data_IF_071979187415
#
_entry.id   IF_071979187415
#
_cell.length_a   1.000
_cell.length_b   1.000
_cell.length_c   1.000
_cell.angle_alpha   90.00
_cell.angle_beta   90.00
_cell.angle_gamma   90.00
#
_symmetry.space_group_name_H-M   'P 1'
#
loop_
_entity.id
_entity.type
_entity.pdbx_description
1 polymer ?
#
# COMPACT_ATOMS: atom_id res chain seq x y z
N UNK A 1 -5.50 15.11 4.48
CA UNK A 1 -6.35 14.68 3.84
C UNK A 1 -6.93 13.39 5.09
N UNK A 2 -8.35 13.23 5.60
CA UNK A 2 -8.21 12.52 6.38
C UNK A 2 -9.36 11.24 5.81
N UNK A 3 -9.80 10.07 6.42
CA UNK A 3 -10.66 8.65 5.41
C UNK A 3 -11.43 9.37 5.15
N UNK A 4 -12.53 10.26 5.39
CA UNK A 4 -13.69 10.58 5.18
C UNK A 4 -13.25 11.11 3.38
N UNK A 5 -12.64 12.32 2.86
CA UNK A 5 -12.00 12.59 1.83
C UNK A 5 -11.74 11.68 0.90
N UNK A 6 -10.88 10.47 1.68
CA UNK A 6 -10.67 9.34 1.20
C UNK A 6 -11.65 8.54 0.33
N UNK A 7 -12.77 8.27 1.49
CA UNK A 7 -13.74 7.86 0.81
C UNK A 7 -14.61 8.44 -0.03
N UNK A 8 -14.76 9.67 0.11
CA UNK A 8 -15.94 10.64 -0.53
C UNK A 8 -14.73 10.14 -2.48
N UNK A 9 -13.64 10.16 -2.40
CA UNK A 9 -12.48 10.65 -3.94
C UNK A 9 -13.37 8.81 -4.35
N UNK A 10 -13.28 7.74 -3.43
CA UNK A 10 -13.24 6.50 -3.95
C UNK A 10 -14.79 6.18 -4.16
N UNK A 11 -15.91 6.79 -3.71
CA UNK A 11 -17.21 6.84 -3.98
C UNK A 11 -17.18 7.18 -5.53
N UNK A 12 -16.74 8.21 -5.35
CA UNK A 12 -16.83 9.30 -7.09
C UNK A 12 -16.29 8.36 -7.84
N UNK A 13 -15.21 7.45 -8.03
CA UNK A 13 -13.94 6.76 -8.67
C UNK A 13 -13.23 7.52 -9.14
N UNK A 14 -12.41 8.62 -8.71
CA UNK A 14 -11.82 9.87 -8.87
C UNK A 14 -10.36 9.22 -8.47
N UNK A 15 -10.25 8.07 -7.33
CA UNK A 15 -9.48 7.29 -7.18
C UNK A 15 -9.46 5.70 -7.30
N UNK A 16 -8.22 4.94 -7.38
CA UNK A 16 -8.67 3.80 -7.64
C UNK A 16 -8.57 3.41 -5.77
N UNK A 17 -8.52 1.78 -5.43
CA UNK A 17 -7.70 1.34 -4.39
C UNK A 17 -6.70 1.86 -3.85
N UNK A 18 -5.93 1.83 -4.60
CA UNK A 18 -4.29 1.93 -4.36
C UNK A 18 -4.22 3.02 -3.73
N UNK A 19 -4.71 4.29 -4.20
CA UNK A 19 -4.91 5.96 -3.38
C UNK A 19 -5.33 5.87 -2.18
N UNK A 20 -6.68 5.32 -2.30
CA UNK A 20 -6.82 5.18 -0.56
C UNK A 20 -6.29 4.64 0.26
N UNK A 21 -5.98 3.53 -0.33
CA UNK A 21 -5.06 2.67 0.92
C UNK A 21 -3.95 3.73 0.84
N UNK A 22 -2.99 4.26 0.20
CA UNK A 22 -2.31 5.59 0.57
C UNK A 22 -2.84 6.22 1.70
N UNK A 23 -3.92 6.65 1.47
CA UNK A 23 -4.41 7.81 2.27
C UNK A 23 -4.80 7.73 3.89
N UNK A 24 -4.98 6.10 3.69
CA UNK A 24 -4.76 5.75 5.29
C UNK A 24 -3.29 5.39 6.13
N UNK A 25 -2.70 4.56 4.74
CA UNK A 25 -0.85 4.39 5.59
C UNK A 25 -0.24 5.94 5.70
N UNK A 26 -0.36 6.91 5.64
CA UNK A 26 -0.02 8.41 5.95
C UNK A 26 -0.54 8.74 6.72
N UNK A 27 -2.25 8.75 7.50
CA UNK A 27 -3.04 8.81 8.05
C UNK A 27 -2.42 9.07 9.34
N UNK A 28 -2.15 10.20 10.39
CA UNK A 28 -2.05 10.63 11.68
C UNK A 28 -2.13 9.16 12.74
N UNK A 29 -3.71 8.59 12.41
CA UNK A 29 -3.53 7.48 13.08
C UNK A 29 -2.67 6.12 12.85
N UNK A 30 -2.64 6.30 11.14
CA UNK A 30 -1.27 4.87 11.29
C UNK A 30 -0.06 5.21 11.33
N UNK A 31 0.48 6.39 11.44
CA UNK A 31 1.81 6.75 11.75
C UNK A 31 2.46 7.26 13.22
N UNK A 32 1.39 7.03 13.90
CA UNK A 32 1.27 6.62 15.31
C UNK A 32 1.25 5.42 16.01
N UNK A 33 0.98 4.85 15.29
CA UNK A 33 1.67 3.33 15.20
C UNK A 33 2.43 2.73 15.61
N UNK A 34 3.20 4.24 14.92
CA UNK A 34 5.36 3.48 14.94
C UNK A 34 5.73 2.13 14.83
N UNK A 35 4.89 1.97 13.39
CA UNK A 35 5.30 0.28 13.25
C UNK A 35 7.16 0.23 12.80
N UNK A 36 7.88 -0.70 13.24
CA UNK A 36 8.67 -1.01 12.38
C UNK A 36 8.73 -1.45 11.18
N UNK A 37 9.84 -1.31 10.05
CA UNK A 37 9.82 -1.53 8.33
C UNK A 37 9.44 -2.73 7.97
N UNK A 38 9.60 -3.94 8.91
CA UNK A 38 9.11 -5.43 8.36
C UNK A 38 7.43 -5.55 8.95
N UNK A 39 6.73 -4.55 9.88
CA UNK A 39 5.51 -4.94 9.84
C UNK A 39 5.15 -4.05 9.30
N UNK A 40 5.34 -2.76 9.04
CA UNK A 40 4.89 -1.48 7.68
C UNK A 40 4.67 -2.65 6.19
N UNK A 41 6.10 -3.40 5.95
CA UNK A 41 6.56 -3.98 4.43
C UNK A 41 5.11 -5.29 4.59
N UNK A 42 5.03 -6.12 5.81
CA UNK A 42 4.01 -7.06 5.68
C UNK A 42 2.80 -6.89 5.53
N UNK A 43 1.85 -4.86 6.11
CA UNK A 43 0.84 -4.94 6.24
C UNK A 43 0.55 -4.00 4.35
N UNK A 44 1.62 -3.97 3.97
CA UNK A 44 1.72 -3.43 2.23
C UNK A 44 1.55 -4.82 1.70
N UNK A 45 2.20 -5.97 1.77
CA UNK A 45 1.49 -7.06 0.87
C UNK A 45 0.07 -7.42 1.53
N UNK A 46 -0.59 -7.90 2.63
CA UNK A 46 -1.69 -7.59 3.09
C UNK A 46 -2.82 -6.55 2.35
N UNK A 47 -2.51 -5.31 2.76
CA UNK A 47 -3.48 -4.49 2.14
C UNK A 47 -3.56 -4.02 0.70
N UNK A 48 -2.59 -4.75 -0.23
CA UNK A 48 -2.32 -4.69 -1.60
C UNK A 48 -2.33 -5.71 -2.39
N UNK A 49 -1.99 -6.99 -1.75
CA UNK A 49 -1.58 -7.95 -2.40
C UNK A 49 -2.37 -9.21 -2.14
N UNK A 50 -3.09 -8.62 -1.11
CA UNK A 50 -4.23 -9.79 -0.32
C UNK A 50 -3.33 -10.85 -0.04
N UNK A 51 -1.96 -11.14 0.49
CA UNK A 51 -1.35 -12.35 0.87
C UNK A 51 -0.43 -11.79 1.84
N UNK A 52 0.37 -12.74 2.44
CA UNK A 52 1.41 -12.93 3.38
C UNK A 52 2.83 -12.48 2.22
N UNK A 53 4.08 -11.93 2.81
CA UNK A 53 5.22 -11.89 2.11
C UNK A 53 5.70 -13.26 2.14
N UNK A 54 6.84 -13.33 1.07
CA UNK A 54 7.37 -14.64 1.29
C UNK A 54 8.50 -14.43 1.71
N UNK A 55 9.96 -15.24 1.79
CA UNK A 55 10.75 -14.23 2.88
C UNK A 55 11.79 -13.34 1.61
N UNK A 56 12.03 -13.90 0.54
CA UNK A 56 12.47 -12.73 -0.59
C UNK A 56 11.88 -11.56 -1.17
N UNK A 57 10.38 -11.57 -1.28
CA UNK A 57 9.68 -10.53 -1.51
C UNK A 57 10.09 -9.22 -0.14
N UNK A 58 9.90 -10.38 1.01
CA UNK A 58 10.16 -8.85 2.89
C UNK A 58 11.53 -8.87 2.67
N UNK A 59 12.67 -9.36 2.34
CA UNK A 59 13.72 -8.79 2.19
C UNK A 59 14.30 -7.90 1.33
N UNK A 60 13.51 -7.61 -0.14
CA UNK A 60 13.50 -7.08 -1.00
C UNK A 60 12.93 -5.70 -0.72
N UNK A 61 11.99 -5.83 0.08
CA UNK A 61 10.98 -3.89 -0.07
C UNK A 61 11.73 -4.11 1.36
N UNK A 62 12.65 -4.91 2.06
CA UNK A 62 13.08 -4.17 3.27
C UNK A 62 14.46 -3.50 2.95
N UNK A 63 15.29 -3.93 1.96
CA UNK A 63 16.24 -3.17 1.70
C UNK A 63 15.82 -2.03 0.35
N UNK A 64 14.71 -1.91 -0.16
CA UNK A 64 14.33 -0.88 -0.81
C UNK A 64 13.97 0.06 0.37
N UNK A 65 13.72 0.36 1.52
CA UNK A 65 13.48 1.13 2.57
C UNK A 65 14.70 1.60 3.22
N UNK A 66 15.20 0.15 3.45
CA UNK A 66 17.01 0.55 3.93
C UNK A 66 17.59 1.73 3.17
N UNK A 67 17.48 1.94 1.94
CA UNK A 67 18.19 2.88 0.60
C UNK A 67 17.34 3.89 0.45
N UNK A 68 16.25 4.04 0.53
CA UNK A 68 15.52 5.00 0.16
C UNK A 68 15.18 5.79 1.77
N UNK A 69 14.81 5.40 2.63
CA UNK A 69 14.24 5.32 3.60
C UNK A 69 13.12 6.45 3.60
N UNK A 70 11.75 5.85 2.72
CA UNK A 70 11.01 6.16 1.99
C UNK A 70 9.87 5.15 1.93
N UNK A 71 8.89 5.52 3.00
CA UNK A 71 7.54 4.67 2.83
C UNK A 71 6.65 5.02 1.77
N UNK A 72 6.29 6.11 1.53
CA UNK A 72 5.66 6.56 -0.01
C UNK A 72 6.07 5.75 -1.09
N UNK A 73 7.57 5.82 -1.53
CA UNK A 73 7.98 5.39 -2.89
C UNK A 73 7.79 3.23 -2.54
N UNK A 74 7.91 2.77 -1.09
CA UNK A 74 7.53 1.04 -1.26
C UNK A 74 5.59 1.37 -1.30
N UNK A 75 5.26 2.06 -0.99
CA UNK A 75 3.46 1.86 -1.66
C UNK A 75 3.31 2.49 -2.74
N UNK A 76 3.94 3.06 -3.76
CA UNK A 76 4.18 3.45 -4.98
C UNK A 76 4.28 2.20 -5.92
N UNK A 77 5.43 1.36 -5.44
CA UNK A 77 6.12 0.40 -5.59
C UNK A 77 5.11 -0.90 -5.98
N UNK A 78 4.50 -0.93 -4.28
CA UNK A 78 2.95 -1.98 -4.57
C UNK A 78 2.10 -2.15 -5.37
N UNK A 79 1.68 -0.66 -5.43
CA UNK A 79 0.49 0.20 -6.80
C UNK A 79 0.81 -0.06 -7.84
N UNK A 80 2.07 -0.15 -8.03
CA UNK A 80 2.88 0.36 -9.53
C UNK A 80 3.07 -1.52 -9.73
N UNK A 81 2.94 -2.28 -9.31
CA UNK A 81 3.58 -3.77 -9.81
C UNK A 81 2.35 -4.62 -10.35
N UNK A 82 3.09 -5.34 -11.15
CA UNK A 82 2.38 -5.98 -11.74
C UNK A 82 1.42 -7.21 -11.08
N UNK A 83 2.04 -7.84 -9.89
CA UNK A 83 1.00 -8.51 -8.87
C UNK A 83 -0.56 -7.45 -8.67
N UNK A 84 -0.41 -6.51 -8.18
CA UNK A 84 -1.48 -5.32 -8.03
C UNK A 84 -1.86 -5.40 -9.19
N UNK A 85 -1.57 -5.12 -9.88
CA UNK A 85 -2.56 -5.12 -11.63
C UNK A 85 -2.65 -5.93 -11.84
N UNK A 86 -2.81 -7.56 -11.90
CA UNK A 86 -3.42 -8.44 -11.96
C UNK A 86 -4.57 -8.77 -11.01
N UNK A 87 -4.35 -8.39 -9.82
CA UNK A 87 -5.18 -8.46 -8.29
C UNK A 87 -6.40 -7.54 -8.78
N UNK A 88 -6.21 -6.32 -9.49
CA UNK A 88 -7.31 -5.41 -9.86
C UNK A 88 -8.09 -5.92 -10.59
N UNK A 89 -7.72 -6.59 -11.81
CA UNK A 89 -8.01 -7.38 -13.16
C UNK A 89 -9.37 -8.34 -12.45
N UNK A 90 -8.67 -9.46 -11.55
CA UNK A 90 -9.55 -10.34 -10.82
C UNK A 90 -10.53 -10.03 -10.07
N UNK A 91 -10.52 -8.80 -8.97
CA UNK A 91 -11.67 -8.29 -8.85
C UNK A 91 -12.57 -7.16 -9.50
N UNK A 92 -12.40 -6.75 -10.65
CA UNK A 92 -12.70 -6.52 -11.60
C UNK A 92 -13.52 -4.70 -11.58
N UNK A 93 -11.97 -4.30 -10.90
CA UNK A 93 -11.50 -3.19 -10.86
C UNK A 93 -10.80 -2.36 -11.25
N UNK A 94 -10.86 -1.44 -12.48
CA UNK A 94 -10.10 -0.67 -13.46
C UNK A 94 -9.20 0.04 -12.07
N UNK A 95 -7.83 0.22 -12.76
CA UNK A 95 -6.31 0.62 -11.71
C UNK A 95 -6.41 1.98 -12.24
#
# INVERSE_FOLDING_TARGET
>A
KGLKAWADLLHSRKIGGGEAAKGFFFSDEFQNLKLDNKEFVTRCYRTFLNREPDAQGLSNWMNVLAQSNDRASVLDGFIGSSEYAKLCVSYGIDK
#
